data_IF_809114539809
#
_entry.id   IF_809114539809
#
_cell.length_a   1.000
_cell.length_b   1.000
_cell.length_c   1.000
_cell.angle_alpha   90.00
_cell.angle_beta   90.00
_cell.angle_gamma   90.00
#
_symmetry.space_group_name_H-M   'P 1'
#
loop_
_entity.id
_entity.type
_entity.pdbx_description
1 polymer ?
#
# COMPACT_ATOMS: atom_id res chain seq x y z
N UNK A 1 -19.59 -6.41 -22.30
CA UNK A 1 -19.10 -5.13 -21.55
C UNK A 1 -17.43 -5.52 -21.36
N UNK A 2 -16.23 -4.54 -21.85
CA UNK A 2 -15.17 -4.71 -21.74
C UNK A 2 -14.73 -5.32 -20.63
N UNK A 3 -14.23 -6.21 -19.95
CA UNK A 3 -13.68 -7.27 -18.97
C UNK A 3 -12.81 -6.03 -18.56
N UNK A 4 -12.85 -5.72 -17.55
CA UNK A 4 -11.97 -5.07 -16.72
C UNK A 4 -11.99 -5.94 -15.15
N UNK A 5 -11.01 -7.14 -15.48
CA UNK A 5 -11.22 -8.39 -14.68
C UNK A 5 -10.48 -7.72 -13.37
N UNK A 6 -10.70 -7.12 -12.80
CA UNK A 6 -9.88 -7.28 -11.25
C UNK A 6 -9.94 -8.63 -10.30
N UNK A 7 -9.23 -9.01 -9.70
CA UNK A 7 -9.51 -10.43 -9.26
C UNK A 7 -9.40 -9.50 -7.39
N UNK A 8 -10.35 -8.70 -6.90
CA UNK A 8 -10.67 -8.19 -5.72
C UNK A 8 -9.33 -9.20 -4.33
N UNK A 9 -9.44 -10.35 -4.80
CA UNK A 9 -8.47 -11.33 -3.62
C UNK A 9 -7.44 -11.31 -4.36
N UNK A 10 -6.89 -11.08 -5.31
CA UNK A 10 -5.63 -11.04 -6.01
C UNK A 10 -4.58 -9.81 -5.18
N UNK A 11 -5.70 -8.90 -5.45
CA UNK A 11 -5.44 -7.49 -4.94
C UNK A 11 -5.25 -7.39 -3.54
N UNK A 12 -5.69 -8.19 -2.89
CA UNK A 12 -5.75 -8.38 -0.95
C UNK A 12 -4.30 -9.05 -0.62
N UNK A 13 -4.22 -9.98 -1.57
CA UNK A 13 -2.97 -10.48 -1.23
C UNK A 13 -1.37 -10.04 -1.80
N UNK A 14 -1.68 -9.23 -2.88
CA UNK A 14 -0.47 -8.36 -2.85
C UNK A 14 -0.35 -7.49 -1.79
N UNK A 15 -1.27 -6.41 -1.73
CA UNK A 15 -1.47 -5.28 -0.92
C UNK A 15 -0.92 -5.87 0.18
N UNK A 16 -1.38 -7.25 0.84
CA UNK A 16 -1.37 -7.43 2.12
C UNK A 16 0.43 -7.67 2.23
N UNK A 17 0.90 -8.55 1.24
CA UNK A 17 2.39 -8.99 0.89
C UNK A 17 3.17 -7.12 0.55
N UNK A 18 2.79 -6.45 0.45
CA UNK A 18 3.56 -5.06 0.26
C UNK A 18 3.33 -4.58 1.59
N UNK A 19 2.41 -4.53 2.37
CA UNK A 19 2.02 -4.30 3.49
C UNK A 19 3.35 -4.75 4.34
N UNK A 20 3.39 -6.17 4.55
CA UNK A 20 4.24 -7.00 5.00
C UNK A 20 6.02 -6.31 4.98
N UNK A 21 6.20 -6.23 3.85
CA UNK A 21 7.78 -5.60 3.46
C UNK A 21 8.04 -3.93 4.04
N UNK A 22 6.60 -3.35 4.02
CA UNK A 22 6.93 -2.29 4.75
C UNK A 22 7.01 -2.00 6.22
N UNK A 23 6.01 -2.53 6.87
CA UNK A 23 5.48 -2.66 8.41
C UNK A 23 6.24 -4.16 9.04
N UNK A 24 6.19 -5.22 8.54
CA UNK A 24 6.60 -6.40 9.14
C UNK A 24 5.35 -7.19 9.03
N UNK A 25 5.59 -8.48 9.27
CA UNK A 25 4.05 -9.25 9.48
C UNK A 25 2.89 -8.63 10.16
N UNK A 26 1.56 -8.44 10.27
CA UNK A 26 0.52 -7.90 10.25
C UNK A 26 0.81 -6.19 10.39
N UNK A 27 1.60 -5.68 9.57
CA UNK A 27 1.48 -4.32 9.48
C UNK A 27 1.50 -3.61 10.65
N UNK A 28 2.20 -4.07 11.91
CA UNK A 28 1.89 -2.73 13.23
C UNK A 28 3.17 -2.30 13.36
N UNK A 29 3.87 -2.05 12.44
CA UNK A 29 5.26 -1.36 12.53
C UNK A 29 6.48 -2.37 13.28
N UNK A 30 6.24 -3.14 13.43
CA UNK A 30 7.40 -4.11 14.40
C UNK A 30 8.05 -4.85 13.53
N UNK A 31 8.29 -4.85 11.98
CA UNK A 31 9.16 -5.29 10.71
C UNK A 31 9.25 -4.58 9.88
N UNK A 32 9.95 -5.23 8.95
CA UNK A 32 9.91 -4.53 7.67
C UNK A 32 10.61 -3.26 7.02
N UNK A 33 10.66 -2.47 6.59
CA UNK A 33 11.29 -1.20 6.14
C UNK A 33 10.90 -0.31 7.20
N UNK A 34 10.04 0.00 8.31
CA UNK A 34 9.80 0.49 9.25
C UNK A 34 10.85 0.18 10.21
N UNK A 35 11.09 -0.83 10.78
CA UNK A 35 12.11 -1.48 11.54
C UNK A 35 13.66 -1.50 11.01
N UNK A 36 13.97 -1.69 9.61
CA UNK A 36 14.94 -1.45 8.92
C UNK A 36 15.87 0.37 8.78
N UNK A 37 14.87 1.03 9.12
CA UNK A 37 14.72 2.53 9.06
C UNK A 37 15.35 3.17 10.90
N UNK A 38 14.41 2.25 11.67
CA UNK A 38 15.00 2.52 12.74
C UNK A 38 16.30 1.99 13.16
N UNK A 39 16.58 0.74 12.71
CA UNK A 39 18.00 -0.25 12.85
C UNK A 39 18.94 0.71 12.77
N UNK A 40 18.67 1.25 11.12
CA UNK A 40 20.09 2.14 10.58
C UNK A 40 20.46 3.79 11.69
N UNK A 41 19.25 4.13 11.72
CA UNK A 41 19.90 5.45 13.14
C UNK A 41 20.41 4.81 14.21
N UNK A 42 20.26 3.86 14.55
CA UNK A 42 20.42 3.42 15.60
C UNK A 42 22.22 2.84 15.62
N UNK A 43 22.24 2.12 14.49
CA UNK A 43 23.70 1.08 14.48
C UNK A 43 24.76 2.62 13.80
N UNK A 44 24.16 3.55 12.85
CA UNK A 44 24.97 4.50 12.28
C UNK A 44 25.34 5.46 13.87
N UNK A 45 24.72 5.82 14.80
CA UNK A 45 25.13 6.44 16.03
C UNK A 45 25.88 5.84 16.79
N UNK A 46 25.52 4.44 16.56
CA UNK A 46 26.62 3.16 17.57
C UNK A 46 28.14 3.54 16.80
N UNK A 47 27.79 3.37 15.42
CA UNK A 47 29.24 3.06 14.44
C UNK A 47 30.05 4.83 15.04
N UNK A 48 29.14 6.30 14.46
CA UNK A 48 29.93 7.18 15.32
C UNK A 48 30.53 7.19 16.81
N UNK A 49 30.14 6.63 17.69
CA UNK A 49 30.70 6.63 18.52
C UNK A 49 31.87 5.95 18.56
N UNK A 50 31.36 4.28 18.52
CA UNK A 50 32.83 3.64 18.16
C UNK A 50 34.01 4.20 17.66
N UNK A 51 33.95 5.02 16.33
CA UNK A 51 34.68 5.51 15.94
C UNK A 51 35.79 6.77 16.53
N UNK A 52 35.39 7.21 17.80
CA UNK A 52 35.92 8.02 18.97
C UNK A 52 36.33 9.10 17.97
N UNK A 53 36.15 9.97 16.99
CA UNK A 53 36.70 10.94 16.25
C UNK A 53 35.11 11.91 16.48
N UNK A 54 35.68 13.11 16.49
CA UNK A 54 34.12 13.80 16.18
C UNK A 54 33.86 14.34 14.95
N UNK A 55 35.04 14.78 14.33
CA UNK A 55 34.55 14.69 12.70
C UNK A 55 33.99 13.77 12.14
N UNK A 56 34.06 12.51 12.40
CA UNK A 56 33.37 11.50 11.98
C UNK A 56 32.14 11.23 12.51
N UNK A 57 31.71 11.11 14.03
CA UNK A 57 30.45 11.13 14.29
C UNK A 57 29.97 12.45 13.84
N UNK A 58 30.50 13.43 13.62
CA UNK A 58 29.05 14.82 12.84
C UNK A 58 29.04 14.67 11.48
N UNK A 59 29.86 13.65 10.82
CA UNK A 59 29.63 13.55 9.74
C UNK A 59 28.59 12.19 9.44
N UNK A 60 28.29 11.74 10.14
CA UNK A 60 27.68 10.26 10.51
C UNK A 60 26.49 10.57 11.04
N UNK A 61 26.17 12.18 12.01
CA UNK A 61 25.31 12.33 12.45
C UNK A 61 24.19 12.93 11.07
N UNK A 62 24.99 13.85 9.83
CA UNK A 62 24.87 14.69 9.17
C UNK A 62 24.21 13.67 8.53
N UNK A 63 24.69 12.66 7.95
CA UNK A 63 24.40 10.99 6.65
C UNK A 63 23.58 10.83 7.46
N UNK A 64 22.66 10.44 8.64
CA UNK A 64 21.50 10.17 8.99
C UNK A 64 20.05 10.96 8.79
N UNK A 65 20.83 11.99 9.68
CA UNK A 65 19.54 13.29 9.07
C UNK A 65 19.38 13.79 7.62
N UNK A 66 20.21 13.60 6.40
CA UNK A 66 19.73 14.02 4.93
C UNK A 66 19.39 12.70 5.06
N UNK A 67 19.71 11.60 5.15
CA UNK A 67 18.55 10.15 4.77
C UNK A 67 17.65 9.81 4.90
N UNK A 68 17.41 9.94 6.36
CA UNK A 68 16.02 10.10 7.01
C UNK A 68 14.81 10.37 6.54
N UNK A 69 14.65 11.98 5.60
CA UNK A 69 14.01 12.36 5.25
C UNK A 69 13.43 11.38 3.49
N UNK A 70 14.54 10.52 3.40
CA UNK A 70 13.82 10.08 1.83
C UNK A 70 13.06 8.89 2.02
N UNK A 71 13.81 8.14 3.08
CA UNK A 71 13.66 6.54 3.78
C UNK A 71 12.16 6.87 4.21
N UNK A 72 11.97 7.96 4.64
CA UNK A 72 10.51 7.64 5.30
C UNK A 72 9.33 8.15 4.49
N UNK A 73 10.35 9.34 3.63
CA UNK A 73 9.29 9.45 2.11
C UNK A 73 8.93 8.26 1.71
N UNK A 74 9.96 7.28 1.63
CA UNK A 74 9.94 5.72 0.62
C UNK A 74 8.52 5.03 1.31
N UNK A 75 8.54 5.14 3.17
CA UNK A 75 7.22 4.02 3.71
C UNK A 75 6.11 4.86 3.23
N UNK A 76 6.12 6.16 3.62
CA UNK A 76 4.73 7.01 3.51
C UNK A 76 4.31 6.57 1.99
N UNK A 77 5.39 6.76 0.86
CA UNK A 77 4.80 6.42 -0.58
C UNK A 77 4.09 5.19 -0.64
N UNK A 78 4.96 4.04 -0.15
CA UNK A 78 4.51 2.61 -0.26
C UNK A 78 2.72 2.54 1.08
N UNK A 79 3.01 3.31 1.92
CA UNK A 79 1.32 3.07 2.30
C UNK A 79 0.69 3.69 1.58
N UNK A 80 0.81 4.56 1.19
CA UNK A 80 -0.46 5.62 0.11
C UNK A 80 -0.65 4.68 -1.14
N UNK A 81 0.43 4.07 -1.43
CA UNK A 81 0.31 3.01 -2.69
C UNK A 81 -1.12 2.04 -2.72
N UNK A 82 -0.39 1.51 -0.84
CA UNK A 82 -1.61 0.28 -1.10
C UNK A 82 -2.77 0.49 0.13
N UNK A 83 -3.15 2.05 0.02
CA UNK A 83 -4.49 2.61 0.21
C UNK A 83 -5.22 2.90 -0.86
N UNK A 84 -4.51 3.42 -2.26
CA UNK A 84 -5.25 3.82 -3.20
C UNK A 84 -5.65 2.09 -4.36
N UNK A 85 -4.51 1.77 -3.63
CA UNK A 85 -4.86 0.15 -4.63
C UNK A 85 -6.21 -0.52 -3.84
N UNK A 86 -6.42 -0.84 -2.51
CA UNK A 86 -7.47 -1.02 -1.84
C UNK A 86 -8.68 -0.26 -1.77
N UNK A 87 -8.97 1.14 -2.48
CA UNK A 87 -9.60 2.38 -2.73
C UNK A 87 -10.18 2.22 -4.28
N UNK A 88 -9.32 2.07 -4.99
CA UNK A 88 -9.54 1.53 -6.10
C UNK A 88 -10.15 -0.07 -6.47
N UNK A 89 -9.78 -0.90 -5.96
CA UNK A 89 -10.72 -1.69 -5.65
C UNK A 89 -11.93 -1.94 -5.26
N UNK A 90 -12.02 -1.08 -4.13
CA UNK A 90 -13.69 -1.15 -3.87
C UNK A 90 -14.37 -0.34 -4.55
N UNK A 91 -13.94 1.23 -5.20
CA UNK A 91 -15.02 1.59 -6.31
C UNK A 91 -14.85 0.48 -7.38
N UNK A 92 -14.43 -0.32 -7.67
CA UNK A 92 -14.37 -1.06 -8.76
C UNK A 92 -15.56 -1.81 -8.33
N UNK A 93 -15.67 -2.51 -7.20
CA UNK A 93 -16.60 -3.29 -6.75
C UNK A 93 -18.01 -2.68 -6.60
N UNK A 94 -17.96 -1.45 -6.42
CA UNK A 94 -18.94 -0.53 -6.57
C UNK A 94 -20.02 -0.41 -7.64
N UNK A 95 -19.12 0.08 -8.25
CA UNK A 95 -19.55 -0.08 -10.05
C UNK A 95 -20.38 -1.01 -10.28
N UNK A 96 -19.46 -2.11 -10.62
CA UNK A 96 -20.23 -3.45 -10.77
C UNK A 96 -21.45 -3.87 -9.85
N UNK A 97 -21.43 -3.00 -9.19
CA UNK A 97 -22.73 -3.16 -7.82
C UNK A 97 -23.76 -2.44 -8.96
N UNK A 98 -23.50 -0.74 -9.11
CA UNK A 98 -24.32 -0.03 -9.60
C UNK A 98 -24.90 -0.76 -10.91
N UNK A 99 -24.36 -1.28 -11.74
CA UNK A 99 -24.42 -1.23 -13.02
C UNK A 99 -25.33 -2.61 -13.37
N UNK A 100 -25.12 -3.97 -12.11
CA UNK A 100 -26.19 -4.92 -11.86
C UNK A 100 -27.16 -4.40 -11.22
N UNK A 101 -27.78 -3.07 -10.60
CA UNK A 101 -29.06 -2.73 -9.92
C UNK A 101 -29.70 -2.20 -11.24
N UNK A 102 -28.83 -1.09 -12.38
CA UNK A 102 -29.06 -0.63 -13.14
C UNK A 102 -29.84 -1.96 -14.75
N UNK A 103 -29.28 -2.58 -14.33
CA UNK A 103 -29.23 -4.20 -15.29
C UNK A 103 -30.28 -4.85 -14.90
N UNK A 104 -30.27 -4.94 -13.43
CA UNK A 104 -32.02 -5.46 -13.11
C UNK A 104 -33.43 -4.58 -13.07
N UNK A 105 -33.01 -3.45 -12.85
CA UNK A 105 -34.29 -2.57 -12.59
C UNK A 105 -34.45 -2.37 -14.17
N UNK A 106 -33.41 -2.37 -15.41
CA UNK A 106 -34.14 -2.26 -16.86
C UNK A 106 -34.75 -3.58 -17.04
N UNK A 107 -34.29 -4.75 -16.26
CA UNK A 107 -34.58 -6.15 -16.97
C UNK A 107 -36.28 -5.81 -16.70
N UNK A 108 -36.41 -5.81 -14.73
CA UNK A 108 -37.87 -5.89 -14.53
C UNK A 108 -38.62 -4.80 -15.89
N UNK A 109 -38.03 -3.57 -15.89
CA UNK A 109 -39.16 -2.56 -17.03
C UNK A 109 -39.03 -3.29 -18.29
N UNK A 110 -38.65 -4.79 -18.33
CA UNK A 110 -38.42 -4.94 -19.56
C UNK A 110 -39.54 -5.67 -20.51
N UNK A 111 -40.64 -5.23 -21.27
CA UNK A 111 -41.74 -5.67 -21.75
C UNK A 111 -42.05 -7.37 -21.69
N UNK A 112 -43.28 -8.15 -21.76
CA UNK A 112 -42.88 -8.99 -21.04
C UNK A 112 -42.78 -9.95 -22.87
N UNK A 113 -42.17 -11.36 -22.43
CA UNK A 113 -41.71 -11.57 -23.97
C UNK A 113 -43.16 -12.15 -24.57
N UNK A 114 -43.52 -11.68 -25.68
CA UNK A 114 -44.25 -12.06 -26.74
C UNK A 114 -44.30 -13.69 -27.04
N UNK A 115 -45.16 -13.94 -25.73
CA UNK A 115 -45.41 -15.54 -25.97
C UNK A 115 -46.64 -15.39 -27.43
N UNK A 116 -46.10 -15.91 -28.12
CA UNK A 116 -47.61 -16.02 -29.58
C UNK A 116 -46.62 -16.43 -30.35
N UNK A 117 -46.71 -17.66 -31.00
CA UNK A 117 -47.92 -18.90 -31.08
C UNK A 117 -47.81 -20.23 -32.12
#
# INVERSE_FOLDING_TARGET
MTAYNIKASGVGSVVSKVGGHLAGEGGEGGGGLVKQLENFGTHVGEAGTAASSMPVGTALKEYVEYTTSGLKGMVTKGGACITGAVEATKAYINGDMEMLAEAQRTAVNAPAPKIGG
#
